data_IF_860301385114
#
_entry.id   IF_860301385114
#
_cell.length_a   1.000
_cell.length_b   1.000
_cell.length_c   1.000
_cell.angle_alpha   90.00
_cell.angle_beta   90.00
_cell.angle_gamma   90.00
#
_symmetry.space_group_name_H-M   'P 1'
#
loop_
_entity.id
_entity.type
_entity.pdbx_description
1 polymer ?
#
# COMPACT_ATOMS: atom_id res chain seq x y z
N UNK A 1 -0.21 -35.19 -37.81
CA UNK A 1 0.39 -34.46 -37.38
C UNK A 1 -0.71 -33.35 -36.61
N UNK A 2 -0.58 -33.55 -35.35
CA UNK A 2 -1.78 -32.70 -34.31
C UNK A 2 -0.56 -32.43 -33.34
N UNK A 3 0.05 -31.11 -33.61
CA UNK A 3 0.65 -30.30 -32.22
C UNK A 3 -0.07 -29.21 -31.95
N UNK A 4 -0.11 -29.25 -30.20
CA UNK A 4 -0.97 -29.04 -29.36
C UNK A 4 -0.73 -27.62 -28.94
N UNK A 5 -2.29 -26.98 -28.96
CA UNK A 5 -2.14 -25.47 -28.80
C UNK A 5 -2.09 -25.44 -27.14
N UNK A 6 -1.16 -25.04 -26.51
CA UNK A 6 -0.90 -24.94 -25.22
C UNK A 6 -1.47 -23.39 -24.86
N UNK A 7 -2.83 -23.68 -24.13
CA UNK A 7 -3.22 -22.25 -23.50
C UNK A 7 -2.92 -22.60 -21.63
N UNK A 8 -1.87 -21.95 -21.44
CA UNK A 8 -1.69 -21.94 -19.83
C UNK A 8 -1.95 -20.34 -19.69
N UNK A 9 -3.04 -20.19 -19.57
CA UNK A 9 -3.17 -18.64 -19.19
C UNK A 9 -4.88 -18.44 -19.03
N UNK A 10 -4.18 -18.09 -17.35
CA UNK A 10 -6.04 -17.84 -16.83
C UNK A 10 -6.29 -19.16 -15.29
N UNK A 11 -5.22 -19.29 -14.83
CA UNK A 11 -5.60 -19.83 -13.28
C UNK A 11 -5.47 -18.58 -12.21
N UNK A 12 -6.43 -17.59 -12.60
CA UNK A 12 -7.26 -16.71 -11.27
C UNK A 12 -7.23 -17.25 -10.25
N UNK A 13 -6.28 -17.40 -9.28
CA UNK A 13 -6.69 -18.06 -7.86
C UNK A 13 -7.73 -16.67 -7.50
N UNK A 14 -9.17 -17.57 -7.49
CA UNK A 14 -10.37 -17.13 -6.87
C UNK A 14 -10.30 -16.61 -5.71
N UNK A 15 -9.82 -17.68 -4.84
CA UNK A 15 -9.36 -17.21 -3.01
C UNK A 15 -8.43 -16.36 -2.76
N UNK A 16 -7.39 -16.00 -3.73
CA UNK A 16 -6.80 -14.49 -3.55
C UNK A 16 -7.65 -13.22 -3.77
N UNK A 17 -7.95 -13.27 -5.00
CA UNK A 17 -8.49 -12.16 -5.24
C UNK A 17 -10.04 -12.05 -4.14
N UNK A 18 -10.92 -12.81 -3.19
CA UNK A 18 -11.44 -12.86 -2.15
C UNK A 18 -11.08 -12.41 -0.94
N UNK A 19 -10.08 -12.76 -0.79
CA UNK A 19 -9.41 -12.38 0.66
C UNK A 19 -8.93 -10.69 0.04
N UNK A 20 -8.50 -10.76 -0.98
CA UNK A 20 -8.24 -8.99 -1.48
C UNK A 20 -9.03 -8.18 -1.22
N UNK A 21 -10.46 -8.42 -1.94
CA UNK A 21 -11.47 -7.71 -1.63
C UNK A 21 -12.12 -7.32 -0.36
N UNK A 22 -12.29 -8.34 0.32
CA UNK A 22 -12.33 -8.29 2.15
C UNK A 22 -11.00 -6.69 2.49
N UNK A 23 -10.17 -7.38 2.50
CA UNK A 23 -8.97 -6.44 2.88
C UNK A 23 -9.11 -4.83 2.66
N UNK A 24 -9.43 -4.46 1.04
CA UNK A 24 -9.59 -3.74 0.45
C UNK A 24 -10.17 -2.17 1.24
N UNK A 25 -11.58 -2.79 1.09
CA UNK A 25 -12.93 -2.47 1.81
C UNK A 25 -12.34 -1.25 2.91
N UNK A 26 -11.64 -1.71 4.17
CA UNK A 26 -11.00 -1.04 5.38
C UNK A 26 -10.23 0.01 5.07
N UNK A 27 -9.72 0.07 3.97
CA UNK A 27 -7.84 0.45 3.97
C UNK A 27 -8.45 1.35 2.89
N UNK A 28 -9.77 1.22 1.89
CA UNK A 28 -10.28 2.46 1.15
C UNK A 28 -11.35 3.26 1.95
N UNK A 29 -11.88 2.73 2.87
CA UNK A 29 -12.64 3.84 3.83
C UNK A 29 -11.47 4.62 4.53
N UNK A 30 -10.74 3.95 5.30
CA UNK A 30 -9.71 4.73 6.24
C UNK A 30 -8.39 5.44 5.45
N UNK A 31 -8.06 5.30 4.32
CA UNK A 31 -7.38 6.03 3.21
C UNK A 31 -8.17 7.27 2.91
N UNK A 32 -9.65 7.46 2.30
CA UNK A 32 -10.11 7.92 2.29
C UNK A 32 -10.85 9.10 3.30
N UNK A 33 -11.11 8.44 4.49
CA UNK A 33 -11.12 9.45 5.51
C UNK A 33 -9.89 10.26 6.30
N UNK A 34 -8.95 9.43 6.20
CA UNK A 34 -7.68 10.44 6.06
C UNK A 34 -7.44 11.61 5.31
N UNK A 35 -7.86 11.54 3.85
CA UNK A 35 -7.65 12.22 2.94
C UNK A 35 -8.70 13.80 3.25
N UNK A 36 -9.71 13.23 3.89
CA UNK A 36 -11.01 14.21 4.34
C UNK A 36 -10.53 14.65 5.42
N UNK A 37 -10.00 14.16 7.06
CA UNK A 37 -9.57 14.44 8.42
C UNK A 37 -8.07 15.49 7.93
N UNK A 38 -7.55 15.11 7.02
CA UNK A 38 -6.16 15.87 6.55
C UNK A 38 -6.49 17.56 5.76
N UNK A 39 -7.33 17.55 4.99
CA UNK A 39 -7.92 18.36 4.31
C UNK A 39 -8.63 19.44 5.55
N UNK A 40 -9.88 18.87 6.06
CA UNK A 40 -10.61 19.83 7.08
C UNK A 40 -9.36 20.15 8.03
N UNK A 41 -8.23 19.75 8.46
CA UNK A 41 -7.15 20.44 9.84
C UNK A 41 -6.81 20.99 8.89
N UNK A 42 -6.10 20.96 8.11
CA UNK A 42 -5.31 22.17 6.96
C UNK A 42 -5.63 23.34 6.07
N UNK A 43 -6.83 23.32 5.82
CA UNK A 43 -8.22 24.35 5.81
C UNK A 43 -8.65 25.16 7.36
N UNK A 44 -8.81 24.20 8.70
CA UNK A 44 -9.53 25.16 9.85
C UNK A 44 -8.27 25.26 10.43
N UNK A 45 -8.12 24.29 11.47
CA UNK A 45 -7.41 24.62 13.10
C UNK A 45 -5.54 24.76 12.58
N UNK A 46 -5.28 23.67 11.27
CA UNK A 46 -3.87 23.66 10.72
C UNK A 46 -3.26 25.40 10.58
N UNK A 47 -4.40 26.09 9.53
CA UNK A 47 -4.03 27.34 9.45
C UNK A 47 -3.86 28.17 10.83
N UNK A 48 -4.41 28.00 12.06
CA UNK A 48 -4.19 29.00 13.20
C UNK A 48 -3.35 28.25 13.86
N UNK A 49 -2.52 26.95 13.81
CA UNK A 49 -2.11 26.57 14.83
C UNK A 49 -0.86 27.05 14.24
N UNK A 50 -0.19 26.86 12.76
CA UNK A 50 0.90 27.33 12.16
C UNK A 50 1.72 28.86 12.51
N UNK A 51 0.51 29.53 13.07
CA UNK A 51 0.28 31.32 13.28
C UNK A 51 1.33 31.59 14.92
N UNK A 52 0.90 30.46 15.36
CA UNK A 52 1.74 30.21 16.41
C UNK A 52 3.31 29.76 16.83
N UNK A 53 3.39 29.15 15.83
CA UNK A 53 4.65 28.43 15.64
C UNK A 53 5.91 29.72 15.51
N UNK A 54 7.40 29.11 15.57
CA UNK A 54 8.42 29.44 15.79
C UNK A 54 9.01 29.65 14.19
N UNK A 55 9.66 30.40 13.61
CA UNK A 55 9.87 30.44 12.35
C UNK A 55 10.46 29.13 11.51
N UNK A 56 11.53 28.43 12.38
CA UNK A 56 11.82 27.02 12.18
C UNK A 56 10.70 26.17 12.12
N UNK A 57 10.02 25.84 13.13
CA UNK A 57 8.55 25.18 13.14
C UNK A 57 7.39 25.41 11.88
N UNK A 58 7.44 26.89 11.93
CA UNK A 58 6.11 27.15 10.80
C UNK A 58 6.86 26.75 9.31
N UNK A 59 8.13 26.64 9.31
CA UNK A 59 9.14 26.01 7.61
C UNK A 59 8.71 24.66 7.60
N UNK A 60 9.13 24.17 9.19
CA UNK A 60 9.15 22.65 9.23
C UNK A 60 7.77 22.40 8.38
N UNK A 61 6.64 22.50 9.21
CA UNK A 61 5.11 22.75 9.19
C UNK A 61 4.76 23.11 7.67
N UNK A 62 4.64 23.82 7.10
CA UNK A 62 4.43 24.01 5.83
C UNK A 62 5.16 23.20 4.84
N UNK A 63 7.00 22.72 4.79
CA UNK A 63 7.31 21.36 4.23
C UNK A 63 6.54 20.24 3.90
N UNK A 64 6.75 19.62 5.77
CA UNK A 64 5.29 18.96 5.88
C UNK A 64 4.23 18.41 5.23
N UNK A 65 3.04 19.55 5.71
CA UNK A 65 2.45 20.04 4.71
C UNK A 65 1.76 19.49 3.59
N UNK A 66 3.32 19.82 2.46
CA UNK A 66 2.87 19.57 1.15
C UNK A 66 3.56 18.15 0.93
N UNK A 67 4.27 17.82 1.93
CA UNK A 67 4.32 16.20 2.11
C UNK A 67 3.35 15.09 1.73
N UNK A 68 2.84 15.81 3.30
CA UNK A 68 1.16 15.02 3.61
C UNK A 68 -0.08 14.90 2.78
N UNK A 69 -0.04 16.24 1.94
CA UNK A 69 -1.28 16.43 0.55
C UNK A 69 -0.23 15.43 -0.39
N UNK A 70 0.73 15.61 -0.55
CA UNK A 70 1.31 14.74 -2.05
C UNK A 70 1.15 13.09 -1.28
N UNK A 71 1.46 12.88 -0.02
CA UNK A 71 1.44 11.72 0.10
C UNK A 71 -0.19 10.81 -0.32
N UNK A 72 -0.77 11.82 0.43
CA UNK A 72 -1.85 11.52 0.53
C UNK A 72 -2.82 11.34 -0.72
N UNK A 73 -2.41 11.96 -1.71
CA UNK A 73 -3.09 12.30 -2.93
C UNK A 73 -2.68 11.10 -3.83
N UNK A 74 -1.07 10.32 -3.52
CA UNK A 74 -1.03 9.31 -4.11
C UNK A 74 -1.12 7.93 -3.92
N UNK A 75 -1.86 7.97 -2.23
CA UNK A 75 -2.00 6.68 -2.00
C UNK A 75 -3.61 6.36 -1.98
N UNK A 76 -4.57 8.24 -1.99
CA UNK A 76 -6.34 8.09 -2.75
C UNK A 76 -5.94 7.46 -4.11
N UNK A 77 -5.11 8.32 -5.34
CA UNK A 77 -5.27 8.03 -6.38
C UNK A 77 -4.71 6.04 -6.87
N UNK A 78 -3.96 5.89 -5.67
CA UNK A 78 -3.74 3.97 -5.99
C UNK A 78 -4.97 3.17 -5.20
N UNK A 79 -5.82 3.70 -4.73
CA UNK A 79 -6.97 3.26 -3.72
C UNK A 79 -8.44 3.44 -4.69
N UNK A 80 -8.45 4.52 -5.85
CA UNK A 80 -9.12 4.63 -6.56
C UNK A 80 -9.49 3.90 -7.85
N UNK A 81 -7.86 3.70 -8.04
CA UNK A 81 -7.23 3.19 -9.42
C UNK A 81 -8.11 1.35 -8.91
N UNK A 82 -7.67 0.63 -7.57
CA UNK A 82 -7.67 -0.23 -7.29
C UNK A 82 -9.51 -0.64 -7.59
N UNK A 83 -10.34 0.28 -6.98
CA UNK A 83 -11.61 0.00 -6.97
C UNK A 83 -12.28 0.03 -8.32
N UNK A 84 -11.56 1.04 -9.10
CA UNK A 84 -11.90 0.75 -10.34
C UNK A 84 -11.62 -0.73 -11.08
N UNK A 85 -10.23 -1.03 -11.06
CA UNK A 85 -10.10 -2.74 -11.21
C UNK A 85 -10.90 -3.61 -10.92
N UNK A 86 -11.50 -3.32 -9.56
CA UNK A 86 -11.86 -4.47 -9.15
C UNK A 86 -13.92 -4.79 -9.22
N UNK A 87 -14.25 -3.41 -9.61
CA UNK A 87 -15.58 -3.08 -10.47
C UNK A 87 -15.37 -3.58 -11.96
N UNK A 88 -14.48 -4.09 -12.18
CA UNK A 88 -14.55 -4.66 -13.99
C UNK A 88 -14.66 -2.79 -14.74
N UNK A 89 -14.65 -1.99 -14.47
CA UNK A 89 -14.41 -0.41 -14.78
C UNK A 89 -13.81 -0.43 -16.20
N UNK A 90 -12.38 -0.88 -15.75
CA UNK A 90 -11.12 -0.85 -16.71
C UNK A 90 -10.46 -2.32 -16.56
N UNK A 91 -10.07 -2.07 -17.89
CA UNK A 91 -8.96 -3.57 -18.70
C UNK A 91 -7.54 -3.65 -17.82
N UNK A 92 -7.18 -4.85 -18.04
CA UNK A 92 -5.40 -4.96 -17.40
C UNK A 92 -4.79 -3.78 -17.91
N UNK A 93 -4.91 -4.20 -18.97
CA UNK A 93 -3.71 -2.30 -19.98
C UNK A 93 -3.98 -1.51 -19.36
N UNK A 94 -5.34 -0.67 -19.02
CA UNK A 94 -5.65 0.43 -18.83
C UNK A 94 -5.37 0.11 -17.10
N UNK A 95 -5.03 -0.13 -16.13
CA UNK A 95 -4.88 -0.29 -15.27
C UNK A 95 -3.41 -0.61 -14.76
N UNK A 96 -2.85 -1.35 -15.69
CA UNK A 96 -1.19 -1.37 -15.70
C UNK A 96 -0.59 0.13 -16.35
N UNK A 97 -1.00 0.94 -17.42
CA UNK A 97 -0.84 2.57 -17.98
C UNK A 97 -0.96 3.35 -17.09
N UNK A 98 -2.33 3.11 -15.58
CA UNK A 98 -2.73 4.54 -14.57
C UNK A 98 -1.51 4.18 -13.93
N UNK A 99 -1.17 2.92 -13.18
CA UNK A 99 -0.25 2.37 -12.42
C UNK A 99 1.04 2.68 -12.47
N UNK A 100 1.77 2.75 -13.91
CA UNK A 100 3.52 3.43 -13.88
C UNK A 100 3.11 5.31 -13.65
N UNK A 101 1.81 5.49 -13.71
CA UNK A 101 2.09 7.16 -12.90
C UNK A 101 2.26 7.47 -11.89
N UNK A 102 1.26 5.77 -10.94
CA UNK A 102 1.42 6.10 -9.74
C UNK A 102 2.83 6.18 -8.63
N UNK A 103 3.53 7.34 -7.88
CA UNK A 103 4.81 6.91 -7.51
C UNK A 103 3.98 6.78 -5.82
N UNK A 104 4.58 5.65 -4.76
CA UNK A 104 4.34 6.05 -3.57
C UNK A 104 5.30 6.23 -2.83
N UNK A 105 6.29 7.04 -2.97
CA UNK A 105 7.54 7.48 -2.53
C UNK A 105 8.12 8.67 -1.61
N UNK A 106 6.77 9.69 -1.20
CA UNK A 106 6.48 10.38 -0.57
C UNK A 106 7.40 10.36 0.79
N UNK A 107 8.23 10.63 0.97
CA UNK A 107 9.01 10.89 2.31
C UNK A 107 8.29 11.87 3.39
N UNK A 108 9.13 11.77 4.69
CA UNK A 108 9.14 12.53 5.69
C UNK A 108 10.20 13.61 5.93
N UNK A 109 9.91 14.35 6.65
CA UNK A 109 11.06 14.68 7.58
C UNK A 109 11.11 13.83 8.80
N UNK A 110 12.74 13.93 9.09
CA UNK A 110 12.82 13.06 10.49
C UNK A 110 12.34 13.81 11.76
N UNK A 111 11.87 12.82 12.51
CA UNK A 111 11.07 13.16 14.06
C UNK A 111 12.37 14.00 14.43
N UNK A 112 13.32 13.75 14.82
CA UNK A 112 14.80 14.78 15.13
C UNK A 112 14.81 15.43 14.15
N UNK A 113 13.85 16.37 13.40
CA UNK A 113 14.15 17.77 12.70
C UNK A 113 13.83 19.04 13.73
N UNK A 114 14.79 19.95 13.54
CA UNK A 114 14.24 21.14 14.02
C UNK A 114 13.05 21.65 14.29
N UNK A 115 12.27 21.71 15.51
CA UNK A 115 11.17 22.76 15.46
C UNK A 115 9.65 21.16 15.18
N UNK A 116 10.88 19.85 15.32
CA UNK A 116 8.96 18.90 15.05
C UNK A 116 8.36 19.00 16.18
N UNK A 117 8.97 19.15 17.69
CA UNK A 117 8.95 18.81 18.47
C UNK A 117 7.75 20.05 19.03
N UNK A 118 7.80 21.09 18.33
CA UNK A 118 6.87 22.36 18.34
C UNK A 118 5.66 22.12 17.24
N UNK A 119 5.24 21.22 16.49
CA UNK A 119 4.32 20.70 15.75
C UNK A 119 2.97 20.59 16.33
N UNK A 120 2.15 21.19 15.75
CA UNK A 120 0.63 20.37 16.72
C UNK A 120 0.44 19.13 16.19
N UNK A 121 0.54 18.72 17.79
CA UNK A 121 0.45 16.96 18.05
C UNK A 121 -0.60 16.40 17.18
N UNK A 122 -1.65 16.50 16.61
CA UNK A 122 -3.09 16.45 15.95
C UNK A 122 -1.88 16.21 14.54
N UNK A 123 -1.73 17.79 13.61
CA UNK A 123 -0.79 17.44 12.49
C UNK A 123 0.51 16.28 12.66
N UNK A 124 1.17 16.15 13.59
CA UNK A 124 2.24 15.33 13.79
C UNK A 124 1.04 13.74 13.75
N UNK A 125 0.20 13.58 14.59
CA UNK A 125 -0.58 12.18 14.27
C UNK A 125 -1.28 12.00 12.47
N UNK A 126 -1.28 13.09 12.44
CA UNK A 126 -2.39 12.93 10.68
C UNK A 126 -0.42 12.38 9.89
N UNK A 127 0.41 12.86 10.03
CA UNK A 127 1.48 12.73 9.44
C UNK A 127 1.95 11.39 9.59
N UNK A 128 2.13 10.66 10.99
CA UNK A 128 2.16 9.22 11.20
C UNK A 128 1.20 8.31 10.50
N UNK A 129 0.13 8.65 10.57
CA UNK A 129 -0.94 8.04 10.37
C UNK A 129 -0.88 8.13 8.51
N UNK A 130 -0.75 8.70 7.66
CA UNK A 130 -0.30 8.58 6.37
C UNK A 130 1.13 8.14 6.29
N UNK A 131 1.74 7.99 6.70
CA UNK A 131 2.98 7.20 6.67
C UNK A 131 2.76 5.62 7.50
N UNK A 132 1.76 5.47 7.99
CA UNK A 132 1.57 3.72 7.85
C UNK A 132 0.85 3.30 7.04
N UNK A 133 -0.12 4.13 6.67
CA UNK A 133 -1.41 4.10 5.64
C UNK A 133 -0.47 3.73 4.18
N UNK A 134 0.61 4.65 3.51
CA UNK A 134 1.62 4.40 2.72
C UNK A 134 2.70 3.40 2.76
N UNK A 135 2.84 2.77 3.86
CA UNK A 135 3.52 1.55 3.78
C UNK A 135 2.59 0.13 3.51
N UNK A 136 1.37 0.75 4.43
CA UNK A 136 0.20 -0.82 3.99
C UNK A 136 0.24 -0.56 2.56
N UNK A 137 -0.38 0.36 2.03
CA UNK A 137 -0.51 0.33 0.07
C UNK A 137 0.64 0.14 -0.68
N UNK A 138 1.99 0.42 -0.13
CA UNK A 138 3.28 -0.13 -0.93
C UNK A 138 3.25 -2.05 -0.96
N UNK A 139 2.55 -2.29 0.54
CA UNK A 139 3.12 -4.03 0.70
C UNK A 139 1.66 -4.34 -0.62
N UNK A 140 0.99 -3.93 -0.52
CA UNK A 140 -0.41 -4.45 -0.99
C UNK A 140 0.03 -4.40 -2.41
N UNK A 141 0.18 -2.83 -3.09
CA UNK A 141 1.09 -2.55 -4.21
C UNK A 141 2.18 -4.16 -4.95
N UNK A 142 3.03 -4.14 -3.76
CA UNK A 142 3.66 -5.18 -4.41
C UNK A 142 3.10 -6.72 -4.61
N UNK A 143 2.10 -7.03 -3.54
CA UNK A 143 1.22 -8.31 -3.21
C UNK A 143 0.42 -8.33 -4.97
N UNK A 144 0.13 -7.13 -5.45
CA UNK A 144 -0.43 -7.12 -6.46
C UNK A 144 0.18 -7.23 -7.68
N UNK A 145 1.28 -6.62 -7.91
CA UNK A 145 1.66 -6.18 -8.96
C UNK A 145 3.35 -6.07 -9.26
N UNK A 146 3.77 -7.03 -7.85
CA UNK A 146 5.63 -6.98 -7.31
C UNK A 146 5.82 -8.71 -7.90
N UNK A 147 4.69 -9.39 -8.23
CA UNK A 147 5.26 -10.71 -8.60
C UNK A 147 5.36 -11.16 -10.42
N UNK A 148 5.29 -9.90 -11.12
CA UNK A 148 5.53 -10.04 -12.18
C UNK A 148 6.69 -10.38 -12.32
N UNK A 149 7.44 -9.37 -12.30
CA UNK A 149 9.50 -9.57 -12.87
C UNK A 149 9.70 -10.39 -11.70
N UNK A 150 9.59 -10.13 -10.41
CA UNK A 150 9.76 -11.66 -9.88
C UNK A 150 9.35 -12.85 -9.96
N UNK A 151 9.55 -13.54 -11.05
CA UNK A 151 9.75 -14.79 -10.92
C UNK A 151 11.01 -15.43 -9.51
N UNK A 152 10.64 -15.40 -8.19
CA UNK A 152 11.21 -15.81 -7.64
C UNK A 152 11.93 -16.96 -8.73
N UNK A 153 13.22 -17.46 -8.77
CA UNK A 153 14.00 -18.71 -8.93
C UNK A 153 13.43 -18.75 -8.09
N UNK A 154 12.92 -20.16 -7.93
CA UNK A 154 12.39 -20.98 -7.17
C UNK A 154 13.86 -21.82 -6.13
N UNK A 155 13.97 -20.81 -4.97
CA UNK A 155 14.66 -21.22 -4.31
C UNK A 155 14.56 -22.36 -4.16
N UNK A 156 15.33 -23.53 -4.72
CA UNK A 156 15.15 -25.16 -4.65
C UNK A 156 15.45 -25.30 -2.64
N UNK A 157 14.85 -25.20 -2.09
CA UNK A 157 14.59 -25.33 -0.62
C UNK A 157 13.20 -24.75 -0.03
N UNK A 158 11.95 -23.60 -0.67
CA UNK A 158 10.75 -23.68 0.14
C UNK A 158 10.10 -25.01 -0.29
N UNK A 159 10.40 -26.03 0.37
CA UNK A 159 10.00 -27.81 0.77
C UNK A 159 8.64 -27.00 1.77
N UNK A 160 7.35 -26.90 0.97
CA UNK A 160 6.06 -26.70 1.79
C UNK A 160 5.98 -27.74 2.91
N UNK A 161 5.86 -26.69 3.99
CA UNK A 161 6.83 -27.11 5.59
C UNK A 161 4.75 -28.08 5.97
N UNK A 162 4.38 -28.13 5.33
CA UNK A 162 3.20 -29.03 5.41
C UNK A 162 3.73 -30.30 4.78
N UNK A 163 4.31 -30.40 3.51
CA UNK A 163 4.51 -31.16 3.05
C UNK A 163 5.44 -32.60 3.49
N UNK A 164 6.61 -31.51 3.95
CA UNK A 164 7.82 -31.70 5.09
C UNK A 164 7.41 -32.81 6.17
N UNK A 165 5.75 -32.33 6.74
CA UNK A 165 5.64 -32.95 7.81
C UNK A 165 4.71 -34.40 7.78
N UNK A 166 3.99 -34.09 6.56
CA UNK A 166 3.58 -35.42 5.81
C UNK A 166 4.43 -36.57 5.44
N UNK A 167 5.68 -35.97 4.67
CA UNK A 167 6.61 -37.16 4.54
C UNK A 167 7.56 -37.69 5.90
N UNK A 168 7.55 -37.04 6.93
CA UNK A 168 7.98 -37.27 7.93
C UNK A 168 6.76 -37.90 8.47
N UNK A 169 5.35 -38.00 8.31
CA UNK A 169 4.60 -38.93 8.96
C UNK A 169 4.30 -40.38 7.99
N UNK A 170 4.67 -39.89 6.87
CA UNK A 170 4.59 -41.70 5.70
C UNK A 170 5.90 -42.05 6.19
N UNK A 171 7.48 -41.36 6.52
CA UNK A 171 8.13 -42.21 7.14
C UNK A 171 8.09 -42.97 8.36
N UNK A 172 7.70 -42.58 9.39
CA UNK A 172 7.23 -42.71 10.35
C UNK A 172 6.14 -43.67 10.41
N UNK A 173 5.21 -43.52 9.98
CA UNK A 173 3.98 -44.49 9.84
C UNK A 173 3.98 -45.36 8.97
N UNK A 174 5.01 -45.70 7.65
CA UNK A 174 4.27 -46.53 6.32
C UNK A 174 5.19 -47.96 6.29
N UNK A 175 5.83 -47.99 7.45
CA UNK A 175 6.36 -49.19 8.36
C UNK A 175 5.67 -50.34 8.37
N UNK A 176 4.94 -50.69 7.77
CA UNK A 176 3.96 -52.39 8.34
C UNK A 176 3.59 -52.52 7.04
#
# INVERSE_FOLDING_TARGET
MVESKKTDDGLIRLAERRVFSERFKPLYAEGMGLVEEAATYLDGDGRRAAKGLSRVAATLYAAESMRLTTRLMQIASWLLLQRAANSGEMTREQVAAEKSKIRLDTGSADMAAPGWDELPETFRDLVQRSLRLQRVVRRMDAEVYGDRDAAPGRTAGDENPVSAQIDLLKTAFGGR
#
